data_IF_138959307587
#
_entry.id   IF_138959307587
#
_cell.length_a   1.000
_cell.length_b   1.000
_cell.length_c   1.000
_cell.angle_alpha   90.00
_cell.angle_beta   90.00
_cell.angle_gamma   90.00
#
_symmetry.space_group_name_H-M   'P 1'
#
loop_
_entity.id
_entity.type
_entity.pdbx_description
1 polymer ?
#
# COMPACT_ATOMS: atom_id res chain seq x y z
N UNK A 1 46.78 -75.96 -3.99
CA UNK A 1 48.19 -75.71 -4.84
C UNK A 1 48.12 -74.26 -4.94
N UNK A 2 49.29 -73.49 -4.17
CA UNK A 2 50.59 -72.30 -5.20
C UNK A 2 49.64 -71.51 -5.93
N UNK A 3 49.30 -70.22 -5.62
CA UNK A 3 50.95 -69.68 -5.78
C UNK A 3 50.21 -68.68 -6.85
N UNK A 4 50.07 -66.86 -6.98
CA UNK A 4 51.04 -66.13 -7.18
C UNK A 4 50.90 -65.53 -8.72
N UNK A 5 50.99 -64.80 -9.14
CA UNK A 5 51.57 -62.84 -9.09
C UNK A 5 50.61 -62.14 -10.03
N UNK A 6 50.21 -61.21 -10.23
CA UNK A 6 51.41 -60.18 -10.29
C UNK A 6 50.63 -58.67 -10.18
N UNK A 7 51.49 -58.18 -9.69
CA UNK A 7 51.64 -56.01 -9.27
C UNK A 7 51.25 -55.59 -11.26
N UNK A 8 50.48 -54.34 -10.78
CA UNK A 8 51.20 -52.94 -11.53
C UNK A 8 50.12 -51.82 -10.86
N UNK A 9 50.76 -51.07 -10.08
CA UNK A 9 50.61 -50.14 -9.80
C UNK A 9 50.63 -48.99 -11.41
N UNK A 10 49.78 -48.18 -11.48
CA UNK A 10 49.64 -46.67 -12.38
C UNK A 10 48.84 -45.73 -11.06
N UNK A 11 49.75 -44.73 -10.65
CA UNK A 11 49.47 -43.53 -10.10
C UNK A 11 49.31 -42.72 -11.82
N UNK A 12 48.29 -41.78 -11.47
CA UNK A 12 47.89 -41.05 -13.04
C UNK A 12 47.21 -39.68 -12.69
N UNK A 13 47.01 -38.74 -11.44
CA UNK A 13 46.39 -37.59 -11.99
C UNK A 13 45.23 -37.18 -12.00
N UNK A 14 44.55 -36.73 -11.28
CA UNK A 14 43.26 -35.92 -10.94
C UNK A 14 43.77 -34.94 -10.08
N UNK A 15 43.32 -33.89 -10.13
CA UNK A 15 43.59 -32.67 -9.04
C UNK A 15 42.39 -32.04 -8.44
N UNK A 16 43.11 -31.12 -7.57
CA UNK A 16 41.75 -30.85 -6.06
C UNK A 16 40.58 -30.39 -6.66
N UNK A 17 39.56 -30.88 -6.34
CA UNK A 17 37.92 -30.29 -6.17
C UNK A 17 38.18 -29.98 -5.07
N UNK A 18 37.96 -28.22 -4.35
CA UNK A 18 38.07 -27.74 -3.55
C UNK A 18 36.38 -27.96 -3.05
N UNK A 19 35.23 -29.03 -3.21
CA UNK A 19 34.27 -28.54 -2.08
C UNK A 19 34.11 -28.16 -0.98
N UNK A 20 34.06 -27.15 -0.52
CA UNK A 20 34.02 -26.06 0.02
C UNK A 20 32.06 -26.43 0.39
N UNK A 21 31.87 -27.75 1.47
CA UNK A 21 30.92 -27.86 2.00
C UNK A 21 30.98 -27.57 3.24
N UNK A 22 30.09 -26.20 3.06
CA UNK A 22 30.16 -25.53 4.17
C UNK A 22 28.43 -26.24 4.30
N UNK A 23 29.02 -26.91 5.65
CA UNK A 23 28.40 -27.72 7.44
C UNK A 23 27.74 -27.23 7.42
N UNK A 24 26.70 -26.13 7.17
CA UNK A 24 25.65 -26.06 7.99
C UNK A 24 25.04 -27.03 9.08
N UNK A 25 25.80 -27.32 10.25
CA UNK A 25 25.64 -28.55 11.59
C UNK A 25 24.13 -27.80 11.65
N UNK A 26 22.82 -28.35 11.66
CA UNK A 26 22.00 -27.99 11.57
C UNK A 26 21.63 -28.38 13.41
N UNK A 27 21.94 -27.86 14.09
CA UNK A 27 21.52 -27.71 15.48
C UNK A 27 19.96 -28.08 15.80
N UNK A 28 19.14 -29.14 15.30
CA UNK A 28 18.19 -29.22 15.58
C UNK A 28 17.14 -29.27 16.53
N UNK A 29 18.26 -28.89 17.80
CA UNK A 29 17.20 -28.85 18.88
C UNK A 29 17.87 -27.67 19.75
N UNK A 30 18.50 -26.64 19.23
CA UNK A 30 18.04 -25.49 19.51
C UNK A 30 16.58 -24.46 19.23
N UNK A 31 16.01 -24.36 19.48
CA UNK A 31 14.42 -23.76 19.62
C UNK A 31 15.33 -22.06 19.90
N UNK A 32 15.21 -21.56 18.99
CA UNK A 32 15.45 -20.14 18.82
C UNK A 32 14.41 -19.21 19.49
N UNK A 33 14.28 -18.56 20.79
CA UNK A 33 13.31 -18.28 21.71
C UNK A 33 13.30 -16.36 20.69
N UNK A 34 12.20 -15.76 20.85
CA UNK A 34 11.83 -14.74 20.48
C UNK A 34 10.27 -14.31 20.89
N UNK A 35 10.58 -12.66 20.44
CA UNK A 35 9.09 -12.06 20.63
C UNK A 35 8.50 -11.27 19.32
N UNK A 36 7.15 -11.60 19.05
CA UNK A 36 6.20 -11.09 17.79
C UNK A 36 5.65 -10.64 18.14
N UNK A 37 5.57 -8.73 17.47
CA UNK A 37 4.72 -8.18 18.18
C UNK A 37 4.18 -7.35 16.56
N UNK A 38 2.75 -6.91 16.59
CA UNK A 38 2.35 -6.77 15.36
C UNK A 38 2.19 -5.14 15.51
N UNK A 39 2.06 -4.56 14.80
CA UNK A 39 2.07 -2.81 14.45
C UNK A 39 0.30 -2.78 14.60
N UNK A 40 -0.60 -2.06 14.30
CA UNK A 40 -2.08 -1.73 14.23
C UNK A 40 -1.80 -1.87 12.87
N UNK A 41 -1.73 -1.40 12.24
CA UNK A 41 -1.33 -1.26 10.69
C UNK A 41 -1.84 -2.39 9.84
N UNK A 42 -1.15 -3.60 10.51
CA UNK A 42 -0.72 -4.76 9.88
C UNK A 42 -2.58 -5.58 10.24
N UNK A 43 -2.76 -5.06 11.56
CA UNK A 43 -4.25 -5.52 12.40
C UNK A 43 -5.80 -5.39 11.80
N UNK A 44 -5.24 -4.06 11.22
CA UNK A 44 -5.97 -3.02 10.44
C UNK A 44 -6.17 -3.77 8.89
N UNK A 45 -5.19 -4.04 8.20
CA UNK A 45 -5.18 -4.31 7.12
C UNK A 45 -5.62 -6.18 7.04
N UNK A 46 -5.36 -7.10 8.04
CA UNK A 46 -6.39 -8.23 8.02
C UNK A 46 -7.60 -7.94 8.18
N UNK A 47 -8.07 -7.44 9.14
CA UNK A 47 -9.41 -7.41 9.66
C UNK A 47 -11.04 -6.22 8.43
N UNK A 48 -10.13 -5.54 7.61
CA UNK A 48 -10.33 -4.73 6.44
C UNK A 48 -10.59 -5.47 5.16
N UNK A 49 -9.64 -6.66 4.98
CA UNK A 49 -9.82 -7.31 4.03
C UNK A 49 -10.64 -8.57 4.22
N UNK A 50 -11.00 -8.85 5.40
CA UNK A 50 -11.52 -9.88 5.75
C UNK A 50 -12.95 -9.56 5.34
N UNK A 51 -13.80 -8.33 6.17
CA UNK A 51 -14.78 -7.74 6.05
C UNK A 51 -15.39 -7.69 4.91
N UNK A 52 -14.43 -6.32 3.83
CA UNK A 52 -14.97 -6.79 2.21
C UNK A 52 -15.87 -7.16 2.22
N UNK A 53 -15.86 -8.56 2.16
CA UNK A 53 -16.61 -9.71 1.59
C UNK A 53 -17.55 -9.82 2.08
N UNK A 54 -18.25 -8.72 3.05
CA UNK A 54 -19.47 -9.28 4.06
C UNK A 54 -20.74 -8.49 3.15
N UNK A 55 -21.70 -9.49 2.61
CA UNK A 55 -22.98 -9.12 1.63
C UNK A 55 -23.43 -7.85 2.75
N UNK A 56 -23.39 -6.65 2.28
CA UNK A 56 -24.32 -5.57 3.10
C UNK A 56 -23.80 -4.58 4.15
N UNK A 57 -22.40 -4.80 4.06
CA UNK A 57 -21.32 -3.99 4.34
C UNK A 57 -20.61 -2.94 3.11
N UNK A 58 -21.19 -1.74 2.95
CA UNK A 58 -20.97 -0.69 2.20
C UNK A 58 -19.28 -0.21 1.97
N UNK A 59 -19.28 -0.18 3.29
CA UNK A 59 -18.17 0.60 3.89
C UNK A 59 -17.54 0.84 5.32
N UNK A 60 -16.33 1.02 5.92
CA UNK A 60 -15.88 1.36 6.82
C UNK A 60 -15.63 2.48 6.94
N UNK A 61 -16.11 3.61 7.98
CA UNK A 61 -15.92 4.78 7.37
C UNK A 61 -14.39 5.52 8.00
N UNK A 62 -14.10 6.04 7.09
CA UNK A 62 -12.38 6.91 6.74
C UNK A 62 -11.74 6.83 5.30
N UNK A 63 -12.13 5.58 4.77
CA UNK A 63 -11.47 5.59 3.24
C UNK A 63 -10.97 4.43 3.11
N UNK A 64 -11.30 3.36 4.15
CA UNK A 64 -10.64 1.84 3.81
C UNK A 64 -11.23 1.44 1.91
N UNK A 65 -12.25 2.05 1.77
CA UNK A 65 -12.71 1.13 0.18
C UNK A 65 -12.37 2.14 -0.97
N UNK A 66 -10.76 1.10 -1.31
CA UNK A 66 -10.14 1.61 -2.96
C UNK A 66 -11.33 1.78 -4.04
N UNK A 67 -11.63 2.89 -3.74
CA UNK A 67 -11.54 3.50 -5.16
C UNK A 67 -11.18 4.95 -5.47
N UNK A 68 -11.13 5.37 -4.39
CA UNK A 68 -9.96 6.95 -4.14
C UNK A 68 -8.57 6.36 -4.54
N UNK A 69 -7.92 5.29 -3.97
CA UNK A 69 -6.78 5.16 -3.72
C UNK A 69 -5.78 4.40 -4.76
N UNK A 70 -6.53 3.81 -6.06
CA UNK A 70 -5.85 3.06 -6.85
C UNK A 70 -5.01 4.57 -7.53
N UNK A 71 -5.02 5.47 -7.10
CA UNK A 71 -4.25 6.24 -8.07
C UNK A 71 -3.44 7.48 -7.53
N UNK A 72 -3.78 7.62 -6.40
CA UNK A 72 -2.84 8.11 -5.50
C UNK A 72 -1.66 7.95 -4.22
N UNK A 73 -0.75 7.29 -5.31
CA UNK A 73 0.65 6.68 -5.15
C UNK A 73 1.49 7.31 -3.57
N UNK A 74 0.57 7.84 -2.76
CA UNK A 74 1.30 8.12 -1.50
C UNK A 74 0.13 8.49 -0.07
N UNK A 75 -0.27 7.95 -0.32
CA UNK A 75 -1.20 8.03 0.82
C UNK A 75 -1.48 6.62 1.80
N UNK A 76 0.04 6.62 3.28
CA UNK A 76 -0.30 5.71 3.62
C UNK A 76 -1.52 5.72 4.85
N UNK A 77 -2.73 5.94 4.30
CA UNK A 77 -3.64 5.99 4.83
C UNK A 77 -5.04 4.87 4.39
N UNK A 78 -4.11 4.18 4.22
CA UNK A 78 -5.12 3.11 3.51
C UNK A 78 -5.96 2.22 5.03
N UNK A 79 -6.08 2.92 6.19
CA UNK A 79 -6.16 1.85 7.27
C UNK A 79 -7.66 2.75 8.14
N UNK A 80 -7.90 4.19 7.65
CA UNK A 80 -9.06 4.95 8.46
C UNK A 80 -10.16 4.72 8.05
N UNK A 81 -10.84 4.17 9.19
CA UNK A 81 -11.98 3.82 9.74
C UNK A 81 -11.99 2.54 10.76
N UNK A 82 -10.93 2.19 10.87
CA UNK A 82 -10.75 1.12 11.84
C UNK A 82 -9.55 1.05 12.51
N UNK A 83 -10.19 1.22 14.20
CA UNK A 83 -9.35 1.89 14.75
C UNK A 83 -8.95 0.25 15.84
N UNK A 84 -7.48 0.36 15.69
CA UNK A 84 -6.82 -0.70 17.15
C UNK A 84 -6.38 -1.13 18.19
N UNK A 85 -6.27 -1.03 19.37
CA UNK A 85 -4.91 -1.42 20.21
C UNK A 85 -5.05 -2.76 19.98
N UNK A 86 -3.32 -2.96 19.91
CA UNK A 86 -2.65 -4.47 19.68
C UNK A 86 -1.78 -4.49 21.02
N UNK A 87 -1.96 -5.52 21.54
CA UNK A 87 -1.26 -5.65 22.84
C UNK A 87 -0.07 -7.17 22.39
N UNK A 88 0.34 -7.91 23.78
CA UNK A 88 1.50 -8.90 23.17
C UNK A 88 0.19 -10.14 22.90
N UNK A 89 -0.65 -10.39 23.33
CA UNK A 89 -1.71 -11.47 23.23
C UNK A 89 -3.40 -11.24 22.89
N UNK A 90 -3.46 -9.89 22.86
CA UNK A 90 -4.72 -9.52 23.09
C UNK A 90 -5.18 -8.34 22.18
N UNK A 91 -6.54 -7.79 21.38
CA UNK A 91 -6.36 -7.47 20.35
C UNK A 91 -7.81 -6.60 20.70
N UNK A 92 -8.35 -5.73 20.62
CA UNK A 92 -9.22 -4.21 20.99
C UNK A 92 -9.35 -3.90 19.54
N UNK A 93 -10.83 -3.84 18.71
CA UNK A 93 -11.33 -3.13 17.85
C UNK A 93 -12.41 -2.41 17.53
N UNK A 94 -11.93 -1.16 17.28
CA UNK A 94 -13.45 0.15 17.35
C UNK A 94 -13.32 0.00 15.29
N UNK A 95 -14.97 0.57 15.04
CA UNK A 95 -15.12 0.68 13.33
C UNK A 95 -16.13 1.40 13.52
N UNK A 96 -16.43 2.19 12.67
CA UNK A 96 -17.22 2.74 12.24
C UNK A 96 -17.74 2.49 10.76
N UNK A 97 -19.19 2.05 10.47
CA UNK A 97 -19.71 1.11 9.06
C UNK A 97 -20.75 1.87 8.94
N UNK A 98 -20.97 1.80 7.36
CA UNK A 98 -22.08 2.30 6.36
C UNK A 98 -22.72 1.23 6.09
N UNK A 99 -23.94 0.42 6.27
CA UNK A 99 -24.93 -0.36 6.02
C UNK A 99 -25.31 -0.31 4.60
N UNK A 100 -25.80 -1.17 4.34
CA UNK A 100 -26.28 -1.14 2.73
C UNK A 100 -28.11 -1.36 3.20
N UNK A 101 -28.75 -0.68 2.61
CA UNK A 101 -30.27 0.15 2.91
C UNK A 101 -31.06 -1.36 2.45
N UNK A 102 -31.87 -1.96 3.36
CA UNK A 102 -33.07 -3.21 3.05
C UNK A 102 -32.33 -4.53 3.45
N UNK A 103 -30.72 -4.69 4.11
CA UNK A 103 -30.15 -5.63 4.71
C UNK A 103 -30.34 -5.70 6.25
N UNK A 104 -30.53 -6.86 7.46
CA UNK A 104 -30.42 -6.75 8.60
C UNK A 104 -28.75 -6.42 9.42
N UNK A 105 -29.19 -5.06 9.55
CA UNK A 105 -28.21 -4.34 10.48
C UNK A 105 -27.64 -5.35 11.38
N UNK A 106 -28.25 -6.21 11.95
CA UNK A 106 -27.80 -7.32 13.38
C UNK A 106 -26.91 -8.12 12.76
N UNK A 107 -27.32 -9.01 11.46
CA UNK A 107 -26.93 -9.90 10.93
C UNK A 107 -25.54 -9.61 10.45
N UNK A 108 -25.12 -8.51 9.57
CA UNK A 108 -23.94 -7.87 9.27
C UNK A 108 -23.16 -7.19 10.24
N UNK A 109 -23.89 -7.17 11.40
CA UNK A 109 -22.43 -6.63 12.48
C UNK A 109 -22.08 -7.97 12.95
N UNK A 110 -22.45 -8.70 13.46
CA UNK A 110 -22.55 -10.01 14.11
C UNK A 110 -21.58 -11.10 12.87
N UNK A 111 -21.66 -10.79 11.73
CA UNK A 111 -20.72 -11.49 10.19
C UNK A 111 -19.66 -10.71 10.68
N UNK A 112 -19.38 -9.37 11.07
CA UNK A 112 -18.43 -8.66 11.30
C UNK A 112 -17.53 -9.17 11.79
N UNK A 113 -18.28 -9.04 13.38
CA UNK A 113 -17.55 -9.48 14.34
C UNK A 113 -16.93 -11.15 14.30
N UNK A 114 -17.82 -12.07 13.79
CA UNK A 114 -17.29 -13.42 13.43
C UNK A 114 -16.03 -13.50 12.63
N UNK A 115 -16.12 -12.80 11.56
CA UNK A 115 -15.24 -13.08 10.36
C UNK A 115 -13.59 -12.25 10.82
N UNK A 116 -13.64 -10.86 11.91
CA UNK A 116 -12.71 -10.14 12.52
C UNK A 116 -11.66 -11.06 12.96
N UNK A 117 -13.13 -11.68 14.24
CA UNK A 117 -12.39 -12.18 15.27
C UNK A 117 -11.83 -14.01 14.45
N UNK A 118 -12.08 -14.41 13.93
CA UNK A 118 -11.73 -15.03 12.89
C UNK A 118 -9.95 -14.97 12.59
N UNK A 119 -10.34 -13.92 11.84
CA UNK A 119 -9.39 -14.37 10.92
C UNK A 119 -7.83 -13.29 11.13
N UNK A 120 -8.04 -12.50 12.36
CA UNK A 120 -7.02 -12.21 13.55
C UNK A 120 -6.34 -13.22 14.46
N UNK A 121 -7.26 -14.16 14.92
CA UNK A 121 -6.49 -15.01 16.01
C UNK A 121 -6.16 -16.10 15.14
N UNK A 122 -6.57 -16.25 13.72
CA UNK A 122 -6.05 -17.64 12.87
C UNK A 122 -4.57 -16.99 12.21
N UNK A 123 -4.53 -16.05 12.12
CA UNK A 123 -3.27 -15.09 11.15
C UNK A 123 -2.13 -14.93 11.93
N UNK A 124 -2.50 -14.31 13.26
CA UNK A 124 -2.12 -14.10 14.50
C UNK A 124 -1.64 -14.60 15.47
N UNK A 125 -2.60 -15.44 16.15
CA UNK A 125 -3.08 -16.22 17.27
C UNK A 125 -3.11 -14.92 18.39
N UNK A 126 -3.41 -13.88 18.02
CA UNK A 126 -3.76 -12.78 19.25
C UNK A 126 -5.65 -13.14 19.84
N UNK A 127 -5.97 -13.41 20.66
CA UNK A 127 -6.80 -12.77 21.15
C UNK A 127 -7.79 -11.58 21.34
N UNK A 128 -8.84 -12.14 20.39
CA UNK A 128 -9.69 -10.31 20.02
C UNK A 128 -10.94 -10.29 21.10
N UNK A 129 -10.81 -8.84 22.11
CA UNK A 129 -11.83 -9.38 23.35
C UNK A 129 -12.70 -8.72 22.86
N UNK A 130 -12.33 -7.98 22.15
CA UNK A 130 -13.87 -6.86 21.86
C UNK A 130 -14.00 -6.31 20.17
N UNK A 131 -14.83 -6.46 19.63
CA UNK A 131 -15.51 -5.31 18.59
C UNK A 131 -16.37 -4.79 18.46
N UNK A 132 -16.19 -3.28 18.71
CA UNK A 132 -16.75 -2.13 18.56
C UNK A 132 -17.44 -1.53 17.45
N UNK A 133 -18.94 -1.73 17.20
CA UNK A 133 -19.31 -1.45 15.63
C UNK A 133 -20.30 -0.37 16.41
N UNK A 134 -20.00 0.34 15.15
CA UNK A 134 -20.75 1.86 15.20
C UNK A 134 -21.57 1.69 13.80
N UNK A 135 -22.36 1.82 13.81
CA UNK A 135 -23.62 1.68 12.20
C UNK A 135 -23.65 3.33 12.07
N UNK A 136 -22.99 4.11 11.11
CA UNK A 136 -22.91 5.95 11.01
C UNK A 136 -23.51 6.20 10.11
N UNK A 137 -24.24 5.24 9.21
CA UNK A 137 -24.79 5.43 8.28
C UNK A 137 -25.40 4.36 7.63
N UNK A 138 -26.50 4.60 6.55
CA UNK A 138 -27.43 3.54 5.91
C UNK A 138 -27.88 4.00 4.26
N UNK A 139 -27.37 3.41 3.21
CA UNK A 139 -27.15 3.79 1.83
C UNK A 139 -28.02 3.09 1.35
N UNK A 140 -28.11 3.55 0.35
CA UNK A 140 -28.79 2.04 -0.89
C UNK A 140 -26.95 2.03 -1.91
N UNK A 141 -26.88 1.09 -2.74
CA UNK A 141 -25.81 0.65 -3.67
C UNK A 141 -25.45 2.02 -4.43
N UNK A 142 -26.64 2.25 -4.64
CA UNK A 142 -26.46 3.66 -5.98
C UNK A 142 -25.72 4.73 -5.10
N UNK A 143 -26.43 5.52 -4.12
CA UNK A 143 -25.97 6.29 -3.38
C UNK A 143 -24.98 6.16 -2.64
N UNK A 144 -24.26 5.06 -2.39
CA UNK A 144 -22.96 4.98 -1.75
C UNK A 144 -21.83 5.18 -3.44
N UNK A 145 -21.93 4.56 -4.67
CA UNK A 145 -21.73 4.97 -5.71
C UNK A 145 -21.48 6.12 -6.39
N UNK A 146 -23.06 7.08 -6.04
CA UNK A 146 -22.77 8.57 -6.66
C UNK A 146 -21.44 9.16 -6.02
N UNK A 147 -21.60 9.12 -4.26
CA UNK A 147 -20.65 10.22 -3.12
C UNK A 147 -19.58 9.72 -3.65
N UNK A 148 -18.51 8.79 -4.30
CA UNK A 148 -17.72 8.08 -4.56
C UNK A 148 -17.41 8.66 -5.47
N UNK A 149 -17.96 8.59 -6.94
CA UNK A 149 -18.03 9.58 -8.23
C UNK A 149 -17.86 10.78 -8.09
N UNK A 150 -18.74 11.64 -7.43
CA UNK A 150 -18.86 13.16 -6.75
C UNK A 150 -17.29 13.61 -6.43
N UNK A 151 -17.14 12.96 -5.30
CA UNK A 151 -15.48 13.19 -4.55
C UNK A 151 -13.89 13.27 -6.01
N UNK A 152 -14.27 12.31 -6.70
CA UNK A 152 -13.36 12.28 -7.91
C UNK A 152 -13.50 13.70 -8.94
N UNK A 153 -14.50 13.66 -9.26
CA UNK A 153 -14.41 14.94 -9.84
C UNK A 153 -14.24 16.05 -9.54
N UNK A 154 -14.85 16.37 -8.16
CA UNK A 154 -14.19 17.48 -7.66
C UNK A 154 -12.85 17.80 -7.36
N UNK A 155 -11.52 16.66 -6.95
CA UNK A 155 -10.28 16.73 -7.18
C UNK A 155 -9.64 16.53 -8.54
N UNK A 156 -10.43 16.03 -9.54
CA UNK A 156 -9.76 16.58 -11.20
C UNK A 156 -9.65 17.55 -11.04
N UNK A 157 -11.33 18.28 -10.81
CA UNK A 157 -11.86 19.66 -11.56
C UNK A 157 -10.76 20.52 -10.82
N UNK A 158 -10.11 20.66 -9.30
CA UNK A 158 -9.49 21.11 -8.60
C UNK A 158 -8.09 21.26 -9.31
N UNK A 159 -7.57 19.89 -9.68
CA UNK A 159 -5.98 19.75 -9.98
C UNK A 159 -6.33 20.30 -11.49
N UNK A 160 -7.08 19.89 -12.86
CA UNK A 160 -7.00 21.08 -13.40
C UNK A 160 -6.96 22.41 -13.79
N UNK A 161 -8.36 22.86 -12.84
CA UNK A 161 -7.78 24.30 -12.57
C UNK A 161 -6.62 25.25 -12.53
N UNK A 162 -6.01 24.31 -11.02
CA UNK A 162 -4.47 24.84 -10.49
C UNK A 162 -3.57 24.53 -11.72
N UNK A 163 -3.34 23.57 -12.86
CA UNK A 163 -2.75 23.13 -13.61
C UNK A 163 -2.84 24.13 -14.57
N UNK A 164 -3.97 24.69 -15.38
CA UNK A 164 -4.39 25.73 -16.00
C UNK A 164 -4.21 27.24 -15.59
N UNK A 165 -3.56 27.02 -14.19
CA UNK A 165 -3.75 28.53 -13.43
C UNK A 165 -1.69 28.82 -14.00
N UNK A 166 -1.35 27.63 -13.76
CA UNK A 166 0.13 27.61 -13.43
C UNK A 166 0.76 27.44 -15.10
N UNK A 167 -0.22 26.86 -15.99
CA UNK A 167 0.49 26.96 -17.22
C UNK A 167 0.28 28.43 -17.88
N UNK A 168 -0.59 29.12 -17.37
CA UNK A 168 -1.06 30.66 -17.54
C UNK A 168 0.12 31.58 -17.63
N UNK A 169 0.37 31.16 -16.25
CA UNK A 169 1.53 31.97 -15.55
C UNK A 169 3.07 31.96 -15.97
N UNK A 170 2.94 30.43 -16.49
CA UNK A 170 3.93 29.81 -16.89
C UNK A 170 4.43 30.34 -18.59
N UNK A 171 3.25 30.83 -19.63
CA UNK A 171 3.23 30.97 -20.63
C UNK A 171 3.72 32.01 -20.85
N UNK A 172 2.88 33.35 -19.87
CA UNK A 172 3.00 34.45 -19.70
C UNK A 172 4.32 35.19 -19.73
N UNK A 173 5.27 34.70 -18.44
CA UNK A 173 6.19 34.87 -18.26
C UNK A 173 7.37 34.11 -19.46
N UNK A 174 7.06 32.89 -20.10
CA UNK A 174 8.00 32.70 -21.79
C UNK A 174 7.56 33.70 -22.56
N UNK A 175 6.14 34.14 -22.33
CA UNK A 175 6.13 34.83 -23.50
C UNK A 175 6.82 36.81 -23.57
N UNK A 176 6.46 37.34 -22.43
CA UNK A 176 7.58 38.25 -21.80
C UNK A 176 8.96 38.18 -21.94
N UNK A 177 9.51 36.55 -21.69
CA UNK A 177 11.17 36.64 -21.74
C UNK A 177 11.60 36.86 -23.43
N UNK A 178 10.45 36.08 -23.71
CA UNK A 178 10.86 36.60 -25.40
C UNK A 178 10.67 37.89 -26.19
N UNK A 179 9.41 38.73 -25.48
CA UNK A 179 9.46 39.65 -26.04
C UNK A 179 10.76 41.11 -25.75
N UNK A 180 11.09 40.53 -24.30
CA UNK A 180 11.99 41.32 -23.70
C UNK A 180 13.59 40.82 -24.66
N UNK A 181 13.84 39.57 -25.22
CA UNK A 181 14.85 39.00 -25.99
C UNK A 181 14.56 40.06 -27.02
N UNK A 182 13.68 39.97 -27.76
CA UNK A 182 13.84 40.19 -29.31
C UNK A 182 14.06 41.75 -29.05
N UNK A 183 13.04 42.68 -28.36
CA UNK A 183 13.96 43.91 -27.77
C UNK A 183 14.87 44.40 -27.68
N UNK A 184 16.11 43.68 -27.05
CA UNK A 184 16.87 43.68 -26.85
C UNK A 184 17.81 43.56 -27.82
N UNK A 185 17.53 42.47 -28.73
CA UNK A 185 18.46 42.33 -29.76
C UNK A 185 17.92 43.29 -31.22
N UNK A 186 16.83 43.60 -31.06
CA UNK A 186 16.33 44.99 -32.06
C UNK A 186 17.27 46.06 -32.14
N UNK A 187 17.55 46.28 -30.30
CA UNK A 187 18.43 47.98 -29.93
C UNK A 187 19.70 47.29 -29.99
N UNK A 188 19.93 46.22 -30.09
CA UNK A 188 21.94 46.16 -30.43
C UNK A 188 21.93 46.24 -32.06
N UNK A 189 21.07 45.39 -32.53
CA UNK A 189 21.05 45.47 -34.37
C UNK A 189 20.98 47.01 -34.63
N UNK A 190 20.07 47.86 -33.95
CA UNK A 190 20.02 49.36 -34.54
C UNK A 190 20.92 50.33 -33.95
N UNK A 191 21.96 49.96 -33.35
CA UNK A 191 23.34 50.90 -32.76
C UNK A 191 24.65 50.09 -33.89
N UNK A 192 24.15 49.23 -34.22
CA UNK A 192 25.50 48.86 -35.16
C UNK A 192 25.44 49.55 -36.06
N UNK A 193 24.16 49.96 -36.91
CA UNK A 193 24.04 50.52 -38.59
C UNK A 193 24.28 52.78 -38.13
N UNK A 194 24.23 52.88 -36.61
CA UNK A 194 24.78 54.09 -36.50
C UNK A 194 26.29 54.86 -36.03
N UNK A 195 27.11 54.02 -36.24
CA UNK A 195 28.34 53.88 -35.93
C UNK A 195 29.60 54.03 -37.10
N UNK A 196 28.89 53.67 -37.96
CA UNK A 196 29.28 53.73 -39.73
C UNK A 196 28.91 54.49 -40.82
N UNK A 197 28.94 56.05 -40.39
CA UNK A 197 28.89 57.04 -41.06
C UNK A 197 29.52 58.21 -40.96
#
# INVERSE_FOLDING_TARGET
MVENYENKNFNGKETPEQTHTNQFSTNKDAQVKGETVYDDKVIQKIIGSAIDKIDGLLTVNGGFFSNAAEKLVNTENVTAGIETEVGKEQVAVDMDVVVEYGKDITEVVDQIRQVTHDEVEKMTHLDVIEVNIHVVDIKTKEEFDQDSETVQDKVTSAAKTTGEFASKQTDKAKAAVNEGAEKAQEKMADNQDTQVK
#
